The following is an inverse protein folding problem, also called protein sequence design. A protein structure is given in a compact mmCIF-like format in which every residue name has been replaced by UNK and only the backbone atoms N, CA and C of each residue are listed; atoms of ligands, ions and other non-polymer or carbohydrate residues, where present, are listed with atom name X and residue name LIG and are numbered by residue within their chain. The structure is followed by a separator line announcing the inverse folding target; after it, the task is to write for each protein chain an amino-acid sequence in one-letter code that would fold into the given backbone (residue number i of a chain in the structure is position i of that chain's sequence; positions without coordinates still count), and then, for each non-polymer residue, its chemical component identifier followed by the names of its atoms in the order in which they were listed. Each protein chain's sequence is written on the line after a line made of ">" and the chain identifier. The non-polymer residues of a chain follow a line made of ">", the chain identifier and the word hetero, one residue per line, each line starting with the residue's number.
data_IF_046357479070
#
_entry.id   IF_046357479070
#
_cell.length_a   1.000
_cell.length_b   1.000
_cell.length_c   1.000
_cell.angle_alpha   90.00
_cell.angle_beta   90.00
_cell.angle_gamma   90.00
#
_symmetry.space_group_name_H-M   'P 1'
#
loop_
_entity.id
_entity.type
_entity.pdbx_description
1 polymer ?
#
# COMPACT_ATOMS: atom_id res chain seq x y z
N UNK A 1 -18.66 -14.68 -9.65
CA UNK A 1 -18.00 -13.41 -9.79
C UNK A 1 -18.20 -12.90 -7.96
N UNK A 2 -17.72 -12.60 -7.63
CA UNK A 2 -17.67 -11.66 -6.11
C UNK A 2 -16.30 -10.14 -6.21
N UNK A 3 -16.87 -9.25 -5.32
CA UNK A 3 -15.84 -7.75 -5.56
C UNK A 3 -14.88 -8.34 -5.05
N UNK A 4 -13.76 -7.37 -5.85
CA UNK A 4 -12.32 -7.29 -4.89
C UNK A 4 -12.04 -5.60 -4.68
N UNK A 5 -10.91 -5.43 -4.08
CA UNK A 5 -10.40 -3.89 -3.88
C UNK A 5 -9.85 -3.07 -5.19
N UNK A 6 -8.50 -3.89 -5.44
CA UNK A 6 -8.07 -4.59 -7.39
C UNK A 6 -6.85 -3.04 -6.92
N UNK A 7 -6.03 -2.81 -5.56
CA UNK A 7 -4.68 -1.95 -5.30
C UNK A 7 -4.20 -2.98 -4.62
N UNK A 8 -2.93 -2.53 -5.47
CA UNK A 8 -1.27 -2.75 -4.67
C UNK A 8 -0.56 -1.64 -4.36
N UNK A 9 -0.10 -2.01 -2.90
CA UNK A 9 0.41 -0.53 -2.58
C UNK A 9 1.72 -0.63 -2.34
N UNK A 10 2.60 0.26 -2.21
CA UNK A 10 4.30 0.10 -1.85
C UNK A 10 4.68 1.13 -0.92
N UNK A 11 4.32 0.94 0.60
CA UNK A 11 4.55 2.21 1.30
C UNK A 11 5.89 1.99 1.68
N UNK A 12 6.66 3.68 2.24
CA UNK A 12 8.11 3.88 2.48
C UNK A 12 8.12 4.40 3.79
N UNK A 13 8.32 3.50 5.21
CA UNK A 13 7.23 4.09 6.27
C UNK A 13 9.03 4.76 6.85
N UNK A 14 8.68 5.53 7.57
CA UNK A 14 10.00 6.65 8.10
C UNK A 14 10.43 6.98 7.59
N UNK A 15 10.27 7.80 6.25
CA UNK A 15 11.41 8.10 5.12
C UNK A 15 10.08 9.33 4.70
N UNK A 16 11.29 10.40 4.12
CA UNK A 16 11.62 10.48 4.55
C UNK A 16 12.49 11.18 6.06
N UNK A 17 13.24 11.54 7.01
CA UNK A 17 13.36 12.01 8.30
C UNK A 17 14.10 13.49 7.63
N UNK A 18 14.16 14.78 8.59
CA UNK A 18 14.34 16.07 8.20
C UNK A 18 15.44 16.44 9.10
N UNK A 19 15.71 15.76 10.24
CA UNK A 19 16.52 16.31 10.85
C UNK A 19 17.80 15.68 10.62
N UNK A 20 19.13 15.96 10.86
CA UNK A 20 20.34 15.46 11.14
C UNK A 20 20.54 14.91 12.75
N UNK A 21 20.43 13.63 12.33
CA UNK A 21 20.09 13.17 13.95
C UNK A 21 21.43 11.54 13.86
N UNK A 22 21.45 11.32 15.19
CA UNK A 22 22.60 10.26 14.94
C UNK A 22 23.72 10.15 14.42
N UNK A 23 24.72 11.44 14.23
CA UNK A 23 25.45 11.35 13.02
C UNK A 23 26.62 10.83 13.27
N UNK A 24 27.13 10.54 14.67
CA UNK A 24 28.01 9.55 15.08
C UNK A 24 28.27 8.31 14.61
N UNK A 25 26.73 7.67 14.49
CA UNK A 25 26.69 5.92 14.07
C UNK A 25 26.47 6.56 12.57
N UNK A 26 26.29 7.34 11.90
CA UNK A 26 25.85 7.55 10.69
C UNK A 26 27.19 8.05 9.81
N UNK A 27 28.06 8.31 10.03
CA UNK A 27 29.41 8.22 9.86
C UNK A 27 30.21 7.40 9.97
N UNK A 28 30.33 6.42 11.17
CA UNK A 28 30.70 5.52 10.98
C UNK A 28 30.06 4.24 9.99
N UNK A 29 28.81 4.21 9.91
CA UNK A 29 28.30 3.25 9.27
C UNK A 29 28.21 3.43 7.45
N UNK A 30 27.91 5.04 7.33
CA UNK A 30 27.58 5.42 5.52
C UNK A 30 29.17 5.97 5.35
N UNK A 31 29.84 6.38 6.66
CA UNK A 31 30.80 7.96 5.96
C UNK A 31 30.13 8.72 5.05
N UNK A 32 28.56 9.67 5.45
CA UNK A 32 28.00 10.56 4.83
C UNK A 32 26.94 11.02 5.69
N UNK A 33 26.59 12.15 5.69
CA UNK A 33 25.32 12.82 6.35
C UNK A 33 24.26 11.91 5.87
N UNK A 34 22.74 11.96 7.20
CA UNK A 34 22.02 11.19 6.42
C UNK A 34 20.55 12.02 5.35
N UNK A 35 21.28 13.13 5.20
CA UNK A 35 20.39 13.63 4.08
C UNK A 35 21.55 13.39 2.89
N UNK A 36 22.59 13.08 2.81
CA UNK A 36 23.11 12.58 1.42
C UNK A 36 22.86 11.18 1.78
N UNK A 37 22.84 10.09 2.51
CA UNK A 37 22.11 9.27 2.39
C UNK A 37 20.68 9.08 1.59
N UNK A 38 20.01 9.56 2.27
CA UNK A 38 18.53 9.42 1.66
C UNK A 38 18.36 10.26 0.34
N UNK A 39 19.08 11.26 -0.05
CA UNK A 39 18.98 11.84 -1.45
C UNK A 39 19.33 11.39 -2.38
N UNK A 40 21.23 10.64 -1.94
CA UNK A 40 21.86 10.26 -3.52
C UNK A 40 21.76 8.33 -3.30
N UNK A 41 21.14 7.97 -2.16
CA UNK A 41 21.34 6.14 -2.17
C UNK A 41 19.67 5.67 -1.99
N UNK A 42 19.41 6.37 -0.98
CA UNK A 42 17.56 5.53 -0.52
C UNK A 42 16.73 5.87 -1.92
N UNK A 43 16.67 7.71 -2.24
CA UNK A 43 15.99 7.60 -3.08
C UNK A 43 16.38 7.01 -4.93
N UNK A 44 17.39 6.83 -5.09
CA UNK A 44 17.32 6.34 -6.43
C UNK A 44 16.97 4.80 -6.70
N UNK A 45 17.50 4.43 -5.53
CA UNK A 45 17.17 2.91 -5.34
C UNK A 45 15.81 2.86 -5.18
N UNK A 46 15.12 3.58 -4.53
CA UNK A 46 13.70 3.27 -4.20
C UNK A 46 12.92 3.31 -5.70
N UNK A 47 12.93 4.53 -6.12
CA UNK A 47 12.71 4.65 -7.62
C UNK A 47 13.02 3.99 -8.42
N UNK A 48 14.54 3.05 -8.62
CA UNK A 48 14.64 1.81 -8.97
C UNK A 48 13.77 0.42 -8.95
N UNK A 49 13.60 -0.06 -8.03
CA UNK A 49 12.04 -0.87 -7.31
C UNK A 49 11.19 -0.53 -8.10
N UNK A 50 10.72 0.70 -7.46
CA UNK A 50 9.43 1.37 -8.25
C UNK A 50 8.87 0.84 -10.00
N UNK A 51 10.11 1.46 -10.36
CA UNK A 51 9.88 1.22 -11.66
C UNK A 51 9.99 -0.20 -12.66
N UNK A 52 10.84 -0.68 -11.70
CA UNK A 52 11.25 -2.46 -11.97
C UNK A 52 9.69 -3.26 -11.49
N UNK A 53 8.87 -2.47 -11.28
CA UNK A 53 7.84 -3.96 -10.62
C UNK A 53 6.36 -2.75 -11.02
N UNK A 54 6.78 -1.25 -11.83
CA UNK A 54 5.65 -0.19 -11.47
C UNK A 54 4.68 -0.07 -10.91
N UNK A 55 5.25 0.08 -9.37
CA UNK A 55 4.43 0.38 -8.43
C UNK A 55 4.54 1.98 -8.33
N UNK A 56 3.74 2.44 -7.41
CA UNK A 56 3.40 3.57 -6.84
C UNK A 56 4.03 4.06 -5.47
N UNK A 57 5.14 4.67 -5.15
CA UNK A 57 5.17 4.99 -4.24
C UNK A 57 4.35 5.61 -2.66
N UNK A 58 3.99 5.45 -2.30
CA UNK A 58 3.67 5.73 -0.95
C UNK A 58 4.74 6.11 1.00
N UNK A 59 5.35 7.86 0.43
CA UNK A 59 6.44 7.89 1.69
C UNK A 59 5.64 8.16 2.85
N UNK A 60 5.85 7.50 4.25
CA UNK A 60 5.01 8.18 5.36
C UNK A 60 6.56 8.68 6.11
N UNK A 61 6.47 10.09 5.90
CA UNK A 61 7.78 10.96 6.26
C UNK A 61 7.35 11.50 8.02
N UNK A 62 8.65 11.62 8.71
CA UNK A 62 8.49 11.94 10.01
C UNK A 62 9.64 13.40 9.81
N UNK A 63 9.01 14.40 10.81
CA UNK A 63 10.38 15.44 10.60
C UNK A 63 11.31 15.28 11.55
N UNK A 64 11.43 14.19 13.05
CA UNK A 64 12.49 13.88 13.40
C UNK A 64 12.13 12.23 13.84
N UNK A 65 13.47 11.71 13.83
CA UNK A 65 13.10 10.34 14.86
C UNK A 65 13.53 10.50 16.57
N UNK A 66 14.54 11.70 16.98
CA UNK A 66 14.39 11.31 18.15
C UNK A 66 14.04 12.89 18.91
N UNK A 67 12.80 12.66 19.72
CA UNK A 67 12.07 13.82 20.28
C UNK A 67 13.10 14.41 21.52
N UNK A 68 13.42 13.51 22.18
CA UNK A 68 14.82 13.47 23.32
C UNK A 68 16.37 14.20 22.73
N UNK A 69 16.30 15.02 21.73
CA UNK A 69 17.26 15.26 21.49
C UNK A 69 16.59 17.01 20.87
N UNK A 70 18.11 17.66 21.06
CA UNK A 70 17.70 19.22 20.96
C UNK A 70 18.05 19.68 19.35
N UNK A 71 18.20 18.34 18.71
CA UNK A 71 17.95 18.94 16.67
C UNK A 71 16.82 19.14 16.45
N UNK A 72 16.87 19.91 15.83
CA UNK A 72 15.80 20.38 14.74
C UNK A 72 15.63 20.10 13.38
N UNK A 73 14.58 19.69 12.32
CA UNK A 73 14.34 19.07 11.37
C UNK A 73 14.79 20.86 10.15
N UNK A 74 15.38 20.30 9.48
CA UNK A 74 15.55 20.90 7.98
C UNK A 74 15.20 21.62 7.59
N UNK A 75 14.45 22.99 7.54
CA UNK A 75 14.27 23.95 6.28
C UNK A 75 14.06 23.09 5.42
N UNK A 76 13.41 23.46 4.22
CA UNK A 76 13.42 23.84 2.51
C UNK A 76 13.48 22.03 1.94
N UNK A 77 13.56 21.21 2.70
CA UNK A 77 13.60 19.80 2.45
C UNK A 77 12.23 19.33 1.63
N UNK A 78 10.88 19.48 2.02
CA UNK A 78 10.21 18.82 1.88
C UNK A 78 9.35 18.85 0.87
N UNK A 79 9.67 20.52 0.28
CA UNK A 79 9.15 20.70 -1.33
C UNK A 79 10.27 19.94 -2.31
N UNK A 80 11.39 19.47 -1.88
CA UNK A 80 11.85 18.69 -2.27
C UNK A 80 11.37 17.74 -2.84
N UNK A 81 10.93 16.98 -1.45
CA UNK A 81 10.56 15.55 -1.58
C UNK A 81 8.85 15.40 -2.02
N UNK A 82 8.29 16.36 -1.73
CA UNK A 82 7.02 16.41 -2.46
C UNK A 82 6.84 16.14 -4.09
N UNK A 83 8.21 17.27 -4.57
CA UNK A 83 8.02 17.48 -6.21
C UNK A 83 8.67 16.12 -6.60
N UNK A 84 9.16 15.70 -6.14
CA UNK A 84 10.24 14.29 -6.49
C UNK A 84 9.01 12.60 -6.81
N UNK A 85 8.04 12.59 -5.54
CA UNK A 85 6.76 11.95 -5.40
C UNK A 85 5.79 11.94 -6.49
N UNK A 86 5.57 13.53 -6.96
CA UNK A 86 5.10 13.63 -7.72
C UNK A 86 5.37 13.28 -9.15
N UNK A 87 6.90 13.56 -9.47
CA UNK A 87 6.94 13.23 -10.95
C UNK A 87 7.27 12.08 -10.86
N UNK A 88 7.32 10.65 -9.78
CA UNK A 88 6.81 9.43 -10.22
C UNK A 88 5.40 9.15 -9.78
N UNK A 89 4.17 9.93 -9.82
CA UNK A 89 2.98 9.69 -9.16
C UNK A 89 2.69 9.13 -7.79
N UNK A 90 3.31 9.94 -6.64
CA UNK A 90 3.61 8.81 -5.58
C UNK A 90 2.81 9.96 -4.98
N UNK A 91 2.72 9.39 -3.21
CA UNK A 91 2.09 9.92 -2.15
C UNK A 91 2.67 10.63 -0.99
N UNK A 92 2.86 11.58 -0.39
CA UNK A 92 3.47 11.76 1.03
C UNK A 92 1.89 11.50 2.20
N UNK A 93 2.46 10.93 3.48
CA UNK A 93 2.05 10.90 4.45
C UNK A 93 2.85 11.13 5.32
N UNK A 94 2.20 11.26 6.57
CA UNK A 94 2.95 10.97 8.25
C UNK A 94 3.28 9.93 8.60
N UNK A 95 4.29 9.55 9.58
CA UNK A 95 4.78 8.55 10.58
C UNK A 95 4.65 9.30 11.79
N UNK A 96 4.12 8.12 12.65
CA UNK A 96 4.18 8.01 13.89
C UNK A 96 5.83 7.66 14.47
N UNK A 97 6.31 7.46 14.01
CA UNK A 97 7.72 6.38 13.56
C UNK A 97 8.35 7.14 14.82
N UNK A 98 9.00 6.76 15.95
CA UNK A 98 10.06 7.52 16.64
C UNK A 98 10.74 6.90 17.54
N UNK A 99 12.35 7.56 18.04
CA UNK A 99 12.67 6.25 18.81
C UNK A 99 13.24 6.61 20.19
N UNK A 100 12.51 7.71 20.83
CA UNK A 100 12.60 8.17 21.79
C UNK A 100 11.68 8.12 22.49
N UNK A 101 10.62 7.02 22.79
CA UNK A 101 9.62 6.73 23.14
C UNK A 101 8.27 7.87 23.41
N UNK A 102 8.55 8.78 23.06
CA UNK A 102 7.28 9.92 22.95
C UNK A 102 5.83 9.42 22.16
N UNK A 103 5.00 9.88 22.84
CA UNK A 103 3.67 9.43 22.81
C UNK A 103 3.21 9.90 21.56
N UNK A 104 2.29 9.13 20.71
CA UNK A 104 2.07 9.93 19.64
C UNK A 104 1.49 11.58 19.91
N UNK A 105 0.62 11.98 20.62
CA UNK A 105 0.15 13.31 20.46
C UNK A 105 1.47 14.37 20.87
N UNK A 106 1.68 14.01 21.83
CA UNK A 106 2.92 15.06 21.76
C UNK A 106 3.66 14.89 20.79
N UNK A 107 4.44 13.85 20.08
CA UNK A 107 4.53 13.67 18.42
C UNK A 107 3.99 14.89 17.51
N UNK A 108 2.75 14.60 17.46
CA UNK A 108 2.24 15.16 16.40
C UNK A 108 2.00 16.85 16.77
N UNK A 109 1.81 17.24 18.18
CA UNK A 109 2.08 18.12 18.30
C UNK A 109 2.74 19.22 17.81
N UNK A 110 4.38 18.44 18.22
CA UNK A 110 5.38 19.33 17.66
C UNK A 110 5.49 19.22 16.56
N UNK A 111 5.42 17.85 15.53
CA UNK A 111 5.55 17.69 13.88
C UNK A 111 4.52 19.13 13.37
N UNK A 112 3.68 19.22 13.84
CA UNK A 112 2.42 20.15 13.12
C UNK A 112 3.39 21.88 13.43
N UNK A 113 3.74 22.10 14.27
CA UNK A 113 4.37 23.38 13.63
C UNK A 113 5.34 23.46 12.29
N UNK A 114 6.18 22.29 11.97
CA UNK A 114 7.12 22.09 11.31
C UNK A 114 6.62 21.55 9.68
N UNK A 115 5.06 20.41 9.93
CA UNK A 115 3.91 20.79 8.67
C UNK A 115 3.51 22.07 7.80
N UNK A 116 2.92 22.71 8.87
CA UNK A 116 2.46 23.92 8.93
C UNK A 116 3.35 25.13 7.98
N UNK A 117 4.81 24.84 8.56
CA UNK A 117 5.10 25.75 7.58
C UNK A 117 5.99 25.06 6.25
N UNK A 118 6.53 23.94 6.56
CA UNK A 118 6.96 23.40 5.15
C UNK A 118 6.26 23.01 4.05
N UNK A 119 5.31 22.50 4.17
CA UNK A 119 4.08 22.10 3.58
C UNK A 119 2.42 22.71 3.51
N UNK A 120 2.62 24.36 3.41
CA UNK A 120 1.33 24.34 4.07
C UNK A 120 0.06 24.42 2.87
N UNK A 121 0.45 23.61 1.89
CA UNK A 121 -0.36 23.97 0.67
C UNK A 121 -0.75 22.08 0.55
N UNK A 122 0.04 21.55 1.57
CA UNK A 122 -0.32 20.04 0.93
C UNK A 122 -1.27 19.10 2.49
N UNK A 123 -2.25 18.60 1.56
CA UNK A 123 -3.15 17.91 2.44
C UNK A 123 -2.42 16.54 2.70
N UNK A 124 -1.91 16.04 4.45
CA UNK A 124 -1.69 14.49 4.38
C UNK A 124 -3.32 14.07 4.83
N UNK A 125 -3.39 12.78 3.92
CA UNK A 125 -4.16 11.83 4.29
C UNK A 125 -3.91 10.80 4.24
N UNK A 126 -3.06 10.28 4.66
CA UNK A 126 -2.54 8.99 5.08
C UNK A 126 -1.21 9.19 6.73
N UNK A 127 -1.50 7.96 7.90
CA UNK A 127 -1.06 7.85 8.62
C UNK A 127 0.10 6.76 8.91
N UNK A 128 1.61 6.46 9.16
CA UNK A 128 1.79 5.12 9.23
C UNK A 128 1.72 5.04 10.48
N UNK A 129 1.03 4.07 11.46
CA UNK A 129 1.13 3.99 12.76
C UNK A 129 2.90 2.92 13.08
N UNK A 130 3.92 3.28 14.13
CA UNK A 130 4.56 2.27 14.07
C UNK A 130 4.16 0.90 14.99
N UNK A 131 3.18 1.84 15.99
CA UNK A 131 2.44 0.40 17.03
C UNK A 131 0.97 0.29 16.78
N UNK A 132 0.62 -0.14 16.59
CA UNK A 132 -1.34 -0.20 16.39
C UNK A 132 -1.36 0.06 18.04
N UNK A 133 -1.29 -0.23 19.01
CA UNK A 133 -1.52 -0.03 20.41
C UNK A 133 -1.88 1.51 20.60
N UNK A 134 -1.64 2.38 19.43
CA UNK A 134 -1.52 3.76 19.34
C UNK A 134 -2.89 4.15 19.12
N UNK A 135 -3.89 3.62 18.30
CA UNK A 135 -4.42 3.56 17.19
C UNK A 135 -6.31 4.74 17.90
N UNK A 136 -5.99 4.25 18.65
CA UNK A 136 -7.15 5.02 19.66
C UNK A 136 -6.47 6.53 20.18
N UNK A 137 -5.37 6.53 20.45
CA UNK A 137 -4.94 7.86 20.36
C UNK A 137 -5.04 8.63 18.81
N UNK A 138 -4.53 8.19 18.18
CA UNK A 138 -4.36 8.66 16.63
C UNK A 138 -5.86 8.87 16.09
N UNK A 139 -7.25 8.49 16.61
CA UNK A 139 -8.45 9.04 16.17
C UNK A 139 -9.02 10.41 16.80
N UNK A 140 -8.18 10.35 18.29
CA UNK A 140 -8.61 11.58 19.10
C UNK A 140 -7.78 12.57 18.78
N UNK A 141 -6.35 12.42 18.29
CA UNK A 141 -5.57 13.93 18.01
C UNK A 141 -5.95 14.54 16.68
N UNK A 142 -6.19 16.23 17.03
CA UNK A 142 -6.82 16.72 16.57
C UNK A 142 -6.11 17.34 15.64
N UNK A 143 -4.21 17.33 15.90
CA UNK A 143 -3.31 17.20 14.70
C UNK A 143 -3.56 16.36 13.50
N UNK A 144 -4.15 15.43 13.62
CA UNK A 144 -5.04 13.87 12.57
C UNK A 144 -5.85 14.32 12.07
N UNK A 145 -6.76 15.04 12.36
CA UNK A 145 -8.38 15.31 11.48
C UNK A 145 -8.19 15.28 10.09
N UNK A 146 -6.92 15.46 9.60
CA UNK A 146 -7.05 15.40 7.98
C UNK A 146 -6.98 14.22 7.62
N UNK A 147 -6.25 12.92 8.46
CA UNK A 147 -6.39 11.47 8.16
C UNK A 147 -7.74 11.01 7.50
N UNK A 148 -7.59 10.55 6.64
CA UNK A 148 -8.20 9.39 6.00
C UNK A 148 -7.61 7.90 6.07
N UNK A 149 -6.88 7.69 6.04
CA UNK A 149 -6.31 5.93 6.24
C UNK A 149 -5.31 6.07 7.18
N UNK A 150 -5.36 5.14 8.07
CA UNK A 150 -4.25 4.78 8.75
C UNK A 150 -3.47 3.53 8.55
N UNK A 151 -2.10 3.46 8.17
CA UNK A 151 -2.24 2.05 7.75
C UNK A 151 -1.10 1.64 8.93
N UNK A 152 -0.58 0.29 9.20
CA UNK A 152 -0.06 -0.61 10.60
C UNK A 152 0.80 -1.83 9.78
N UNK A 153 1.40 -2.16 10.72
CA UNK A 153 2.33 -3.62 10.40
C UNK A 153 1.81 -4.58 10.34
N UNK A 154 1.99 -5.94 9.73
CA UNK A 154 0.90 -6.63 10.03
C UNK A 154 0.83 -7.39 11.23
N UNK A 155 -0.76 -7.59 10.83
CA UNK A 155 -0.78 -8.61 12.12
C UNK A 155 -0.62 -9.62 12.84
N UNK A 156 -0.11 -9.48 14.24
CA UNK A 156 0.06 -10.38 14.53
C UNK A 156 -1.03 -11.49 14.85
N UNK A 157 -2.16 -11.28 15.05
CA UNK A 157 -3.19 -12.27 15.11
C UNK A 157 -4.02 -12.51 13.58
N UNK A 158 -4.10 -14.09 13.15
CA UNK A 158 -5.23 -14.80 12.09
C UNK A 158 -6.53 -13.78 11.88
N UNK A 159 -7.06 -13.49 12.86
CA UNK A 159 -8.46 -13.00 13.23
C UNK A 159 -8.53 -11.43 12.56
N UNK A 160 -7.99 -10.43 12.44
CA UNK A 160 -7.71 -9.35 12.25
C UNK A 160 -7.81 -8.53 10.76
N UNK A 161 -9.15 -8.24 10.56
CA UNK A 161 -8.78 -7.89 8.71
C UNK A 161 -7.75 -7.01 8.21
N UNK A 162 -7.66 -7.33 7.64
CA UNK A 162 -6.60 -6.81 6.13
C UNK A 162 -6.81 -4.99 6.32
N UNK A 163 -7.98 -5.04 6.35
CA UNK A 163 -8.80 -3.52 5.92
C UNK A 163 -10.18 -3.85 6.57
N UNK A 164 -10.43 -2.92 7.05
CA UNK A 164 -11.47 -2.48 7.70
C UNK A 164 -11.58 -0.86 8.14
N UNK A 165 -12.42 -0.26 9.00
CA UNK A 165 -13.01 0.79 9.45
C UNK A 165 -12.38 1.05 10.84
N UNK A 166 -11.69 1.95 10.65
CA UNK A 166 -11.02 2.66 12.15
C UNK A 166 -11.61 3.65 12.62
N UNK A 167 -12.88 3.22 13.64
CA UNK A 167 -14.08 4.14 13.75
C UNK A 167 -14.90 4.78 12.67
N UNK A 168 -15.56 6.07 12.72
CA UNK A 168 -16.61 6.22 11.38
C UNK A 168 -16.39 6.73 9.83
N UNK A 169 -15.03 7.53 9.51
CA UNK A 169 -14.60 7.98 9.08
C UNK A 169 -12.99 7.53 8.38
N UNK A 170 -12.39 7.10 9.16
CA UNK A 170 -10.78 6.74 8.85
C UNK A 170 -10.76 5.19 8.51
N UNK A 171 -10.33 4.67 7.86
CA UNK A 171 -10.01 3.28 7.62
C UNK A 171 -8.94 3.27 7.79
N UNK A 172 -8.38 1.67 7.72
CA UNK A 172 -7.40 1.09 8.18
C UNK A 172 -6.90 -0.03 7.71
N UNK A 173 -5.53 0.24 7.05
CA UNK A 173 -5.10 -0.82 5.91
C UNK A 173 -3.58 -1.35 6.57
N UNK A 174 -4.13 -3.03 7.24
CA UNK A 174 -3.20 -3.39 8.05
C UNK A 174 -2.10 -3.75 6.54
N UNK A 175 -0.49 -4.30 6.44
CA UNK A 175 0.74 -5.04 6.07
C UNK A 175 0.14 -6.07 5.60
N UNK A 176 -0.09 -6.58 4.56
CA UNK A 176 0.32 -7.88 3.85
C UNK A 176 1.58 -8.51 4.10
N UNK A 177 2.76 -7.89 4.07
CA UNK A 177 4.34 -8.30 3.98
C UNK A 177 5.03 -7.18 4.48
N UNK A 178 6.27 -7.34 5.04
CA UNK A 178 7.28 -6.10 5.48
C UNK A 178 8.68 -5.94 4.22
N UNK A 179 8.55 -6.79 3.19
CA UNK A 179 9.30 -6.67 1.98
C UNK A 179 11.45 -7.36 2.48
N UNK A 180 10.94 -7.31 3.47
CA UNK A 180 12.19 -7.63 4.57
C UNK A 180 12.50 -9.13 5.04
N UNK A 181 11.62 -9.65 5.84
CA UNK A 181 11.35 -11.02 6.23
C UNK A 181 10.33 -11.65 5.35
N UNK A 182 10.78 -12.26 4.25
CA UNK A 182 10.21 -13.12 3.33
C UNK A 182 10.32 -14.53 3.23
N UNK A 183 9.20 -15.30 4.09
CA UNK A 183 8.94 -16.71 4.15
C UNK A 183 8.25 -17.03 2.73
N UNK A 184 8.24 -18.96 2.51
CA UNK A 184 7.49 -19.47 2.09
C UNK A 184 6.14 -18.97 2.41
N UNK A 185 5.73 -18.92 3.73
CA UNK A 185 4.27 -18.70 4.21
C UNK A 185 3.72 -17.45 3.93
N UNK A 186 4.78 -16.42 4.12
CA UNK A 186 4.47 -14.99 3.66
C UNK A 186 4.06 -14.52 1.91
N UNK A 187 4.69 -15.52 1.70
CA UNK A 187 4.22 -15.50 0.03
C UNK A 187 3.15 -16.58 -0.60
N UNK A 188 2.71 -17.62 0.32
CA UNK A 188 1.56 -18.40 0.57
C UNK A 188 0.08 -17.40 0.70
N UNK A 189 0.53 -16.74 2.06
CA UNK A 189 -0.42 -15.35 2.16
C UNK A 189 -0.74 -14.71 1.95
N UNK A 190 0.37 -13.90 1.17
CA UNK A 190 -0.02 -12.73 0.15
C UNK A 190 -0.75 -13.25 -1.07
N UNK A 191 -0.71 -14.40 -1.87
CA UNK A 191 -1.35 -14.71 -2.71
C UNK A 191 -2.53 -15.16 -2.73
N UNK A 192 -2.66 -15.46 -1.16
CA UNK A 192 -4.50 -16.19 -1.01
C UNK A 192 -5.29 -14.19 -1.14
N UNK A 193 -4.58 -13.36 -0.43
CA UNK A 193 -4.99 -12.26 -0.05
C UNK A 193 -5.18 -11.56 -1.36
N UNK A 194 -4.30 -11.46 -2.46
CA UNK A 194 -4.37 -11.13 -3.79
C UNK A 194 -5.57 -11.61 -4.21
N UNK A 195 -5.52 -13.13 -4.33
CA UNK A 195 -6.98 -13.76 -5.16
C UNK A 195 -8.00 -13.69 -4.54
N UNK A 196 -7.94 -13.40 -3.19
CA UNK A 196 -9.19 -12.87 -2.37
C UNK A 196 -9.77 -11.79 -2.40
N UNK A 197 -9.21 -10.33 -2.16
CA UNK A 197 -9.45 -9.10 -2.30
C UNK A 197 -8.97 -8.74 -3.49
N UNK A 198 -8.07 -9.25 -4.40
CA UNK A 198 -7.29 -8.22 -5.15
C UNK A 198 -6.24 -6.80 -4.89
N UNK A 199 -5.98 -7.84 -3.48
CA UNK A 199 -5.41 -6.66 -2.54
C UNK A 199 -4.00 -6.79 -1.92
N UNK A 200 -2.74 -5.94 -2.10
CA UNK A 200 -1.35 -6.45 -1.69
C UNK A 200 -1.09 -4.95 -0.89
N UNK A 201 -0.55 -5.06 0.57
CA UNK A 201 0.23 -3.90 1.23
C UNK A 201 1.25 -4.05 2.06
N UNK A 202 2.53 -4.04 0.89
CA UNK A 202 3.48 -3.93 1.32
C UNK A 202 4.39 -2.59 2.00
N UNK A 203 4.68 -2.86 3.59
CA UNK A 203 5.36 -1.75 4.21
C UNK A 203 6.70 -2.18 4.36
N UNK A 204 7.30 -1.58 3.49
CA UNK A 204 9.02 -1.60 3.82
C UNK A 204 9.22 0.14 4.77
N UNK A 205 9.57 -0.67 6.38
CA UNK A 205 9.97 0.51 7.16
C UNK A 205 11.41 0.78 7.09
N UNK A 206 12.05 1.88 7.15
CA UNK A 206 13.16 2.73 7.13
C UNK A 206 13.12 3.08 8.02
N UNK A 207 13.04 3.05 9.57
CA UNK A 207 13.74 3.37 10.54
C UNK A 207 14.88 3.22 10.97
N UNK A 208 15.27 1.61 10.65
CA UNK A 208 16.77 1.20 11.34
C UNK A 208 17.77 1.69 10.12
N UNK A 209 17.33 1.87 9.09
CA UNK A 209 18.20 2.41 8.12
C UNK A 209 18.51 4.16 7.85
N UNK A 210 17.67 4.74 8.80
CA UNK A 210 17.33 6.22 8.85
C UNK A 210 18.08 6.16 9.95
N UNK A 211 17.91 5.60 11.06
CA UNK A 211 18.60 6.06 12.80
C UNK A 211 19.28 4.34 12.84
N UNK A 212 20.58 4.36 12.26
CA UNK A 212 20.72 3.17 12.77
C UNK A 212 21.65 2.71 14.04
N UNK A 213 21.63 1.58 14.70
CA UNK A 213 22.58 1.52 15.96
C UNK A 213 23.17 0.45 15.93
N UNK A 214 23.66 -0.26 14.65
CA UNK A 214 24.43 -1.34 14.39
C UNK A 214 24.92 -1.64 13.02
N UNK A 215 26.05 -2.14 12.95
CA UNK A 215 26.31 -2.26 11.11
C UNK A 215 25.49 -2.88 10.43
N UNK A 216 24.27 -4.06 10.95
CA UNK A 216 23.32 -4.75 10.22
C UNK A 216 22.17 -4.00 9.83
N UNK A 217 22.10 -2.56 10.34
CA UNK A 217 21.18 -1.61 10.17
C UNK A 217 21.83 -0.90 8.68
N UNK A 218 22.70 -0.97 8.24
CA UNK A 218 22.85 -0.21 7.16
C UNK A 218 22.62 -0.77 5.75
N UNK A 219 21.68 0.28 5.01
CA UNK A 219 21.41 0.17 3.95
C UNK A 219 21.52 -0.38 2.79
N UNK A 220 23.06 -0.78 2.30
CA UNK A 220 23.18 -1.99 1.84
C UNK A 220 23.00 -3.30 1.83
N UNK A 221 22.85 -3.49 3.80
CA UNK A 221 22.15 -5.05 3.63
C UNK A 221 20.79 -4.95 3.68
N UNK A 222 20.00 -3.88 4.41
CA UNK A 222 18.58 -3.96 4.44
C UNK A 222 17.79 -3.76 3.04
N UNK A 223 18.39 -3.14 2.29
CA UNK A 223 17.70 -2.82 1.09
C UNK A 223 18.09 -4.09 0.07
N UNK A 224 19.17 -5.00 0.10
CA UNK A 224 19.77 -5.95 -0.67
C UNK A 224 18.45 -7.29 -0.86
N UNK A 225 17.89 -7.15 0.58
CA UNK A 225 16.95 -8.42 1.00
C UNK A 225 15.34 -7.85 0.27
N UNK A 226 15.41 -6.55 0.71
CA UNK A 226 13.73 -6.55 0.59
C UNK A 226 13.82 -6.26 -0.58
N UNK A 227 14.79 -5.48 -1.32
CA UNK A 227 14.92 -4.87 -3.00
C UNK A 227 14.50 -6.24 -3.83
N UNK A 228 15.26 -7.50 -3.21
CA UNK A 228 15.31 -8.77 -3.90
C UNK A 228 13.34 -9.31 -3.53
N UNK A 229 12.81 -9.37 -2.56
CA UNK A 229 11.96 -9.83 -2.23
C UNK A 229 10.63 -9.42 -2.58
N UNK A 230 10.34 -7.49 -2.83
CA UNK A 230 9.79 -6.88 -2.93
C UNK A 230 9.41 -7.00 -4.72
N UNK A 231 10.84 -7.08 -5.11
CA UNK A 231 11.18 -7.07 -6.69
C UNK A 231 10.55 -8.82 -7.32
N UNK A 232 10.24 -9.61 -6.20
CA UNK A 232 9.75 -11.35 -6.67
C UNK A 232 8.40 -11.40 -6.35
N UNK A 233 7.75 -10.61 -5.25
CA UNK A 233 6.59 -11.43 -5.35
C UNK A 233 5.61 -10.36 -4.98
N UNK A 234 6.32 -9.23 -4.34
CA UNK A 234 4.78 -7.85 -4.63
C UNK A 234 3.75 -8.41 -5.63
N UNK A 235 4.07 -8.20 -7.08
CA UNK A 235 3.78 -8.40 -8.36
C UNK A 235 3.48 -9.64 -8.84
N UNK A 236 2.86 -10.46 -8.22
CA UNK A 236 2.67 -12.01 -9.33
C UNK A 236 1.48 -12.10 -9.95
N UNK A 237 0.55 -11.12 -10.06
CA UNK A 237 -0.95 -10.73 -10.90
C UNK A 237 -0.56 -9.08 -11.40
N UNK A 238 -0.22 -9.18 -12.08
CA UNK A 238 0.38 -8.01 -13.43
C UNK A 238 -1.40 -7.41 -13.36
N UNK A 239 -2.59 -7.72 -13.32
CA UNK A 239 -3.49 -7.69 -13.81
C UNK A 239 -4.16 -6.56 -12.67
N UNK A 240 -3.66 -6.45 -11.35
CA UNK A 240 -4.13 -5.37 -10.33
C UNK A 240 -3.18 -4.26 -10.50
N UNK A 241 -3.87 -2.92 -10.09
CA UNK A 241 -3.60 -2.02 -9.97
C UNK A 241 -2.41 -1.83 -9.18
N UNK A 242 -1.44 -1.05 -9.23
CA UNK A 242 -0.47 -0.24 -8.46
C UNK A 242 -1.45 1.07 -8.30
N UNK A 243 -1.24 1.52 -6.69
CA UNK A 243 -2.23 2.17 -6.48
C UNK A 243 -0.92 2.87 -5.42
N UNK A 244 -1.32 4.11 -4.96
CA UNK A 244 -0.85 4.78 -3.54
C UNK A 244 -2.05 4.91 -2.70
N UNK A 245 -1.34 4.79 -1.05
CA UNK A 245 -2.51 4.91 -0.42
C UNK A 245 -4.42 5.64 0.13
N UNK A 246 -4.20 6.84 -0.64
CA UNK A 246 -4.84 7.46 -0.80
C UNK A 246 -5.87 7.21 -2.06
N UNK A 247 -5.42 6.61 -3.02
CA UNK A 247 -6.51 5.95 -4.29
C UNK A 247 -6.75 4.18 -3.71
N UNK A 248 -5.92 3.78 -2.70
CA UNK A 248 -6.12 2.71 -2.43
C UNK A 248 -7.30 2.58 -1.12
N UNK A 249 -7.06 3.54 -0.42
CA UNK A 249 -8.89 4.24 0.31
C UNK A 249 -9.93 4.47 -0.06
N UNK A 250 -9.96 5.19 -1.21
CA UNK A 250 -11.18 5.24 -1.74
C UNK A 250 -12.05 3.76 -2.38
N UNK A 251 -10.80 3.07 -3.26
CA UNK A 251 -11.22 1.81 -3.58
C UNK A 251 -11.43 0.75 -2.19
N UNK A 252 -11.24 0.89 -1.45
CA UNK A 252 -11.32 -0.01 0.41
C UNK A 252 -12.87 0.56 0.72
N UNK A 253 -13.22 1.50 0.92
CA UNK A 253 -14.33 2.63 0.58
C UNK A 253 -15.34 1.92 0.33
N UNK A 254 -15.58 1.95 -1.03
CA UNK A 254 -16.22 1.44 -2.52
C UNK A 254 -16.61 -0.08 -1.93
N UNK A 255 -15.38 -0.58 -1.49
CA UNK A 255 -15.53 -1.96 -1.92
C UNK A 255 -16.62 -2.84 0.02
N UNK A 256 -15.73 -1.85 0.69
CA UNK A 256 -16.93 -2.09 2.22
C UNK A 256 -18.11 -1.58 2.11
N UNK A 257 -18.76 -1.01 1.30
CA UNK A 257 -20.13 -0.04 1.47
C UNK A 257 -20.42 -0.77 -0.07
N UNK A 258 -20.04 -1.81 -1.04
CA UNK A 258 -20.56 -2.01 -2.00
C UNK A 258 -21.89 -3.08 -1.98
N UNK A 259 -22.98 -2.63 -2.62
CA UNK A 259 -24.34 -3.63 -2.81
C UNK A 259 -23.98 -4.08 -4.06
N UNK A 260 -24.36 -5.38 -4.60
CA UNK A 260 -24.57 -6.11 -5.79
C UNK A 260 -25.20 -7.54 -5.78
N UNK A 261 -25.42 -7.77 -6.71
CA UNK A 261 -26.41 -8.80 -7.75
C UNK A 261 -25.61 -9.33 -8.51
N UNK A 262 -25.74 -10.54 -9.15
CA UNK A 262 -25.13 -11.31 -10.31
C UNK A 262 -25.81 -12.54 -10.41
N UNK A 263 -26.29 -12.61 -11.98
CA UNK A 263 -27.40 -13.63 -12.48
C UNK A 263 -26.69 -14.28 -13.38
N UNK A 264 -26.41 -15.97 -13.78
CA UNK A 264 -25.65 -16.41 -14.74
C UNK A 264 -27.14 -17.18 -15.20
N UNK A 265 -27.29 -16.79 -16.97
CA UNK A 265 -28.13 -17.70 -17.57
C UNK A 265 -27.49 -17.98 -19.03
N UNK A 266 -27.37 -18.62 -19.38
CA UNK A 266 -26.66 -19.47 -20.39
C UNK A 266 -25.04 -19.38 -20.64
N UNK A 267 -24.64 -18.04 -21.60
CA UNK A 267 -23.37 -18.05 -21.64
C UNK A 267 -23.12 -16.49 -21.29
N UNK A 268 -24.39 -15.82 -20.81
CA UNK A 268 -24.13 -14.38 -20.47
C UNK A 268 -24.51 -14.11 -18.80
N UNK A 269 -23.63 -13.64 -18.25
CA UNK A 269 -23.81 -12.94 -16.85
C UNK A 269 -23.84 -11.62 -16.44
N UNK A 270 -25.15 -11.31 -15.80
CA UNK A 270 -25.81 -10.16 -15.64
C UNK A 270 -25.01 -9.85 -14.03
N UNK A 271 -24.39 -8.71 -14.04
CA UNK A 271 -23.91 -8.17 -12.83
C UNK A 271 -24.43 -6.60 -12.25
N UNK A 272 -25.69 -6.79 -11.81
CA UNK A 272 -26.06 -5.22 -11.06
C UNK A 272 -25.26 -4.79 -9.59
N UNK A 273 -24.66 -3.21 -9.71
CA UNK A 273 -24.58 -2.33 -8.68
C UNK A 273 -25.47 -1.77 -8.14
N UNK A 274 -25.48 -2.02 -7.12
CA UNK A 274 -26.32 -0.87 -6.71
C UNK A 274 -25.92 0.85 -6.24
N UNK A 275 -25.89 1.65 -6.62
CA UNK A 275 -25.54 3.07 -7.12
C UNK A 275 -24.22 3.54 -6.91
N UNK A 276 -24.02 3.00 -8.27
CA UNK A 276 -22.26 2.79 -8.59
C UNK A 276 -21.97 4.65 -8.75
N UNK A 277 -21.37 5.02 -8.22
CA UNK A 277 -20.98 6.10 -8.03
C UNK A 277 -19.65 6.59 -9.51
N UNK A 278 -18.52 5.33 -9.55
CA UNK A 278 -17.37 6.07 -9.62
C UNK A 278 -17.37 4.17 -10.38
N UNK A 279 -16.15 3.63 -10.21
CA UNK A 279 -16.39 2.18 -10.91
C UNK A 279 -15.85 1.01 -9.44
N UNK A 280 -16.35 0.01 -9.89
CA UNK A 280 -16.39 -1.47 -8.87
C UNK A 280 -15.57 -2.16 -9.68
N UNK A 281 -15.00 -3.80 -8.96
CA UNK A 281 -13.70 -4.43 -9.14
C UNK A 281 -14.61 -5.79 -8.56
N UNK A 282 -14.48 -7.02 -10.06
CA UNK A 282 -14.93 -8.30 -9.52
C UNK A 282 -14.25 -9.08 -10.09
N UNK A 283 -13.72 -10.04 -9.50
CA UNK A 283 -13.01 -11.05 -10.06
C UNK A 283 -14.36 -12.18 -10.68
N UNK A 284 -14.06 -12.23 -11.59
CA UNK A 284 -14.98 -13.54 -12.27
C UNK A 284 -14.18 -14.98 -12.40
N UNK A 285 -14.39 -15.97 -12.36
CA UNK A 285 -14.16 -17.05 -12.60
C UNK A 285 -15.03 -17.98 -13.60
N UNK A 286 -14.32 -18.16 -14.96
CA UNK A 286 -15.13 -18.58 -15.95
C UNK A 286 -14.98 -20.34 -15.90
N UNK A 287 -13.75 -21.04 -15.31
CA UNK A 287 -13.36 -22.21 -15.70
C UNK A 287 -12.65 -21.92 -16.67
N UNK A 288 -13.42 -23.15 -18.18
CA UNK A 288 -12.60 -22.80 -19.40
C UNK A 288 -13.29 -22.13 -20.07
N UNK A 289 -14.24 -21.59 -20.21
CA UNK A 289 -14.89 -20.78 -20.94
C UNK A 289 -14.24 -19.23 -21.09
N UNK A 290 -14.30 -18.40 -21.72
CA UNK A 290 -13.79 -17.51 -22.27
C UNK A 290 -14.98 -16.05 -22.19
N UNK A 291 -14.34 -14.94 -21.51
CA UNK A 291 -14.79 -13.91 -21.72
C UNK A 291 -14.90 -13.20 -22.85
N UNK A 292 -15.47 -13.49 -23.86
CA UNK A 292 -15.76 -12.40 -25.40
C UNK A 292 -16.09 -11.24 -25.09
N UNK A 293 -17.30 -10.85 -24.48
CA UNK A 293 -17.55 -9.69 -24.70
C UNK A 293 -18.45 -8.80 -23.62
N UNK A 294 -18.51 -7.42 -22.97
CA UNK A 294 -18.54 -6.78 -21.82
C UNK A 294 -19.18 -5.92 -22.62
N UNK A 295 -20.41 -5.21 -21.51
CA UNK A 295 -21.11 -4.04 -21.62
C UNK A 295 -21.18 -3.33 -20.36
N UNK A 296 -21.45 -2.21 -19.90
CA UNK A 296 -21.11 -1.34 -19.12
C UNK A 296 -19.90 -1.46 -18.32
N UNK A 297 -18.92 -2.18 -18.81
CA UNK A 297 -17.52 -1.81 -18.28
C UNK A 297 -16.46 -2.68 -18.69
N UNK A 298 -15.22 -2.54 -18.43
CA UNK A 298 -14.45 -3.61 -19.32
C UNK A 298 -13.58 -4.91 -18.66
N UNK A 299 -12.93 -5.58 -19.05
CA UNK A 299 -12.15 -6.59 -18.34
C UNK A 299 -10.49 -6.61 -18.81
N UNK A 300 -9.69 -7.50 -18.16
CA UNK A 300 -8.57 -7.85 -18.25
C UNK A 300 -7.80 -9.09 -18.07
N UNK A 301 -7.32 -10.18 -18.25
CA UNK A 301 -7.35 -11.52 -18.05
C UNK A 301 -6.45 -11.49 -16.74
N UNK A 302 -6.93 -12.19 -15.48
CA UNK A 302 -5.65 -12.43 -14.61
C UNK A 302 -4.96 -13.28 -15.27
N UNK A 303 -5.68 -14.74 -15.16
CA UNK A 303 -5.23 -15.86 -15.25
C UNK A 303 -5.80 -16.49 -16.31
N UNK A 304 -5.39 -18.02 -16.91
CA UNK A 304 -6.38 -18.57 -17.70
C UNK A 304 -8.27 -19.04 -17.04
N UNK A 305 -9.32 -18.65 -17.33
CA UNK A 305 -10.33 -18.94 -16.86
C UNK A 305 -10.83 -17.82 -15.45
N UNK A 306 -9.94 -16.56 -15.46
CA UNK A 306 -10.29 -15.52 -14.05
C UNK A 306 -10.00 -14.59 -14.96
N UNK A 307 -10.76 -13.17 -14.85
CA UNK A 307 -10.97 -12.34 -15.37
C UNK A 307 -11.29 -11.09 -13.90
N UNK A 308 -10.57 -10.05 -14.53
CA UNK A 308 -10.81 -8.55 -13.35
C UNK A 308 -11.78 -7.72 -14.10
N UNK A 309 -12.91 -7.79 -13.51
CA UNK A 309 -14.00 -6.95 -14.75
C UNK A 309 -13.63 -5.91 -13.58
N UNK A 310 -14.11 -4.90 -14.78
CA UNK A 310 -14.13 -3.25 -13.66
C UNK A 310 -15.81 -2.66 -14.04
N UNK A 311 -16.91 -2.42 -13.25
CA UNK A 311 -17.72 -2.36 -13.53
C UNK A 311 -17.84 -1.03 -13.41
N UNK A 312 -18.50 -0.27 -15.02
CA UNK A 312 -18.51 1.11 -15.44
C UNK A 312 -19.64 1.55 -15.30
N UNK A 313 -20.68 0.92 -15.16
CA UNK A 313 -22.16 1.53 -15.10
C UNK A 313 -23.02 0.48 -13.86
N UNK A 314 -23.92 0.68 -13.66
CA UNK A 314 -25.05 -0.40 -12.54
C UNK A 314 -24.90 -1.30 -13.10
N UNK A 315 -25.44 -1.75 -14.74
CA UNK A 315 -25.73 -2.72 -15.08
C UNK A 315 -24.19 -3.24 -16.12
N UNK A 316 -23.72 -4.68 -15.85
CA UNK A 316 -22.86 -5.03 -16.59
C UNK A 316 -23.15 -6.32 -16.88
N UNK A 317 -23.48 -6.52 -18.25
CA UNK A 317 -23.64 -7.63 -19.02
C UNK A 317 -21.76 -8.55 -19.76
N UNK A 318 -22.06 -9.59 -19.55
CA UNK A 318 -20.52 -10.03 -19.60
C UNK A 318 -20.77 -11.40 -20.59
N UNK A 319 -20.89 -11.71 -21.84
CA UNK A 319 -20.63 -12.74 -22.37
C UNK A 319 -20.19 -13.52 -22.26
N UNK A 320 -19.64 -15.26 -22.45
CA UNK A 320 -19.09 -15.78 -22.12
C UNK A 320 -18.64 -16.97 -23.68
N UNK A 321 -17.80 -17.77 -24.24
CA UNK A 321 -17.93 -18.69 -25.41
C UNK A 321 -18.60 -20.06 -24.71
N UNK A 322 -18.91 -20.55 -25.63
CA UNK A 322 -20.13 -22.02 -25.49
C UNK A 322 -19.05 -22.75 -24.64
N UNK A 323 -19.57 -23.96 -24.17
CA UNK A 323 -18.78 -24.68 -23.57
C UNK A 323 -17.92 -25.58 -24.65
N UNK A 324 -16.71 -25.89 -24.14
CA UNK A 324 -16.53 -26.91 -25.36
C UNK A 324 -17.21 -28.35 -24.68
N UNK A 325 -17.83 -28.95 -25.56
CA UNK A 325 -17.88 -30.11 -24.55
C UNK A 325 -16.58 -31.20 -24.74
N UNK A 326 -16.28 -31.63 -23.40
CA UNK A 326 -14.91 -32.41 -23.18
C UNK A 326 -15.19 -33.79 -24.13
N UNK A 327 -14.95 -34.06 -25.20
CA UNK A 327 -14.92 -35.48 -24.98
C UNK A 327 -14.47 -36.48 -24.44
N UNK A 328 -14.82 -37.27 -23.78
CA UNK A 328 -14.73 -37.85 -22.97
C UNK A 328 -14.74 -39.03 -23.72
N UNK A 329 -12.73 -39.68 -24.04
CA UNK A 329 -12.57 -40.75 -24.46
C UNK A 329 -12.55 -42.00 -23.42
N UNK A 330 -13.57 -42.60 -23.50
CA UNK A 330 -13.36 -43.95 -23.03
C UNK A 330 -12.50 -44.62 -23.53
N UNK A 331 -11.34 -45.08 -22.82
CA UNK A 331 -10.49 -46.12 -23.08
C UNK A 331 -11.64 -47.57 -23.15
N UNK A 332 -12.19 -47.85 -24.19
CA UNK A 332 -12.48 -49.26 -23.76
C UNK A 332 -11.42 -50.37 -24.27
N UNK A 333 -11.46 -51.06 -22.55
CA UNK A 333 -10.03 -52.10 -22.57
C UNK A 333 -10.77 -53.36 -23.20
#
# INVERSE_FOLDING_TARGET
>A
IYPVINAQNLVIANYPGFASENENKMEKIYSQSQKALFREIIWPSLVAIERKIDAKLTCMMTPQFDYGDENEPREGEVAYYLKLLKEEYGEAGLSSGNVSGTGLSEKMEKDETFWKKEAPDYCFQSLYLQNEDELGDALECEELDGIRTIVTRESQTSDEPIVSFAGEEVTLQRATGDGVNHTFMDDFRQRCIQTALGYSNTVWDLLAAAYPEKKDDAWEILSKEAASNICTYQKPFTAFDETTISKSDQRIRRFLALSYSAESEDNMISLHVDGLEEEAWFLLHTGTREAEDIQGGSFSVVEDGVYLICAEEDEVKIRLSEEEEKQLFYYED
#
